data_IF_172648468748
#
_entry.id   IF_172648468748
#
_cell.length_a   1.000
_cell.length_b   1.000
_cell.length_c   1.000
_cell.angle_alpha   90.00
_cell.angle_beta   90.00
_cell.angle_gamma   90.00
#
_symmetry.space_group_name_H-M   'P 1'
#
loop_
_entity.id
_entity.type
_entity.pdbx_description
1 polymer ?
#
# COMPACT_ATOMS: atom_id res chain seq x y z
N UNK A 1 -41.78 26.90 -47.43
CA UNK A 1 -42.10 25.99 -46.40
C UNK A 1 -42.40 26.60 -45.08
N UNK A 2 -43.52 27.32 -44.59
CA UNK A 2 -43.84 27.52 -43.38
C UNK A 2 -44.28 26.88 -42.64
N UNK A 3 -43.36 26.44 -41.27
CA UNK A 3 -43.18 25.30 -40.55
C UNK A 3 -44.65 25.92 -39.54
N UNK A 4 -45.54 25.22 -39.43
CA UNK A 4 -46.92 25.60 -38.82
C UNK A 4 -46.28 25.14 -37.54
N UNK A 5 -45.54 25.19 -36.99
CA UNK A 5 -45.30 25.14 -35.10
C UNK A 5 -46.55 26.05 -33.94
N UNK A 6 -46.86 25.31 -33.22
CA UNK A 6 -48.04 26.01 -32.95
C UNK A 6 -47.08 26.93 -31.63
N UNK A 7 -47.77 27.88 -31.07
CA UNK A 7 -47.28 29.07 -30.29
C UNK A 7 -46.55 28.19 -29.12
N UNK A 8 -47.68 27.45 -28.59
CA UNK A 8 -46.74 26.58 -27.44
C UNK A 8 -45.59 25.68 -27.70
N UNK A 9 -45.67 24.63 -29.29
CA UNK A 9 -44.50 24.40 -29.48
C UNK A 9 -43.12 25.15 -29.48
N UNK A 10 -43.24 26.78 -29.91
CA UNK A 10 -42.49 27.41 -29.76
C UNK A 10 -41.71 28.16 -28.82
N UNK A 11 -42.83 28.19 -28.13
CA UNK A 11 -42.32 28.33 -26.34
C UNK A 11 -41.60 27.15 -25.87
N UNK A 12 -41.66 25.93 -25.92
CA UNK A 12 -41.74 24.87 -24.97
C UNK A 12 -40.20 24.94 -25.62
N UNK A 13 -39.52 24.92 -26.86
CA UNK A 13 -38.30 24.51 -27.85
C UNK A 13 -37.41 25.50 -26.94
N UNK A 14 -38.08 27.06 -27.16
CA UNK A 14 -37.11 28.22 -26.54
C UNK A 14 -36.97 27.41 -24.74
N UNK A 15 -37.87 27.50 -24.34
CA UNK A 15 -37.64 26.69 -23.01
C UNK A 15 -36.48 25.72 -22.66
N UNK A 16 -36.96 24.72 -23.48
CA UNK A 16 -36.39 23.07 -23.34
C UNK A 16 -34.55 23.57 -23.70
N UNK A 17 -34.00 24.54 -24.40
CA UNK A 17 -32.96 24.42 -24.87
C UNK A 17 -32.10 25.54 -23.80
N UNK A 18 -33.08 26.43 -23.21
CA UNK A 18 -32.53 26.75 -21.44
C UNK A 18 -31.89 26.04 -20.79
N UNK A 19 -33.08 25.12 -20.54
CA UNK A 19 -33.19 24.00 -19.32
C UNK A 19 -32.16 23.31 -19.66
N UNK A 20 -31.76 22.70 -21.21
CA UNK A 20 -30.34 22.25 -20.97
C UNK A 20 -29.09 22.71 -20.79
N UNK A 21 -29.48 23.56 -21.26
CA UNK A 21 -27.93 24.98 -21.02
C UNK A 21 -27.52 24.43 -19.20
N UNK A 22 -29.00 25.31 -18.96
CA UNK A 22 -28.63 25.18 -17.36
C UNK A 22 -27.78 23.92 -16.38
N UNK A 23 -28.57 22.74 -17.07
CA UNK A 23 -28.51 21.12 -16.51
C UNK A 23 -27.00 21.44 -16.99
N UNK A 24 -26.52 21.72 -18.56
CA UNK A 24 -25.14 21.95 -18.81
C UNK A 24 -23.55 22.31 -18.20
N UNK A 25 -24.11 23.51 -17.75
CA UNK A 25 -23.39 24.53 -17.22
C UNK A 25 -23.37 24.16 -15.45
N UNK A 26 -24.12 23.92 -14.92
CA UNK A 26 -24.11 23.27 -13.48
C UNK A 26 -23.86 21.65 -13.13
N UNK A 27 -23.36 20.70 -13.84
CA UNK A 27 -23.16 19.21 -14.15
C UNK A 27 -22.48 19.36 -13.03
N UNK A 28 -21.50 20.12 -12.45
CA UNK A 28 -20.55 19.58 -11.44
C UNK A 28 -21.16 19.82 -9.91
N UNK A 29 -22.30 20.69 -9.97
CA UNK A 29 -22.75 21.57 -8.25
C UNK A 29 -23.31 20.62 -8.04
N UNK A 30 -24.13 20.71 -6.31
CA UNK A 30 -25.26 19.87 -5.87
C UNK A 30 -26.18 19.55 -6.93
N UNK A 31 -27.07 18.51 -6.34
CA UNK A 31 -28.42 18.38 -6.96
C UNK A 31 -29.35 19.07 -6.58
N UNK A 32 -29.37 19.61 -5.66
CA UNK A 32 -30.76 20.60 -5.04
C UNK A 32 -30.37 21.64 -5.26
N UNK A 33 -29.04 22.38 -5.60
CA UNK A 33 -28.58 23.87 -6.20
C UNK A 33 -29.05 23.94 -7.86
N UNK A 34 -28.16 22.77 -8.36
CA UNK A 34 -29.18 22.67 -9.87
C UNK A 34 -30.77 22.47 -9.98
N UNK A 35 -31.54 22.06 -9.23
CA UNK A 35 -32.48 21.82 -9.22
C UNK A 35 -33.16 23.43 -9.17
N UNK A 36 -32.87 24.17 -8.30
CA UNK A 36 -33.52 25.28 -7.45
C UNK A 36 -33.20 26.10 -8.83
N UNK A 37 -31.63 26.43 -9.71
CA UNK A 37 -31.91 26.91 -11.09
C UNK A 37 -33.02 26.32 -12.30
N UNK A 38 -33.27 25.33 -12.28
CA UNK A 38 -34.36 24.46 -12.90
C UNK A 38 -35.55 25.32 -12.69
N UNK A 39 -36.02 25.20 -11.79
CA UNK A 39 -36.90 26.05 -10.99
C UNK A 39 -37.50 27.43 -11.31
N UNK A 40 -36.41 28.38 -10.91
CA UNK A 40 -36.35 29.27 -11.23
C UNK A 40 -36.41 30.03 -12.45
N UNK A 41 -35.81 29.34 -13.39
CA UNK A 41 -35.68 29.76 -15.63
C UNK A 41 -37.24 28.93 -16.11
N UNK A 42 -37.93 28.09 -15.06
CA UNK A 42 -39.13 27.49 -15.28
C UNK A 42 -40.38 28.51 -15.29
N UNK A 43 -40.11 29.19 -13.71
CA UNK A 43 -40.62 30.27 -12.76
C UNK A 43 -40.89 31.36 -13.63
N UNK A 44 -39.75 31.98 -14.15
CA UNK A 44 -39.67 33.37 -15.01
C UNK A 44 -40.05 32.78 -16.29
N UNK A 45 -39.90 31.81 -17.07
CA UNK A 45 -40.74 31.62 -18.38
C UNK A 45 -42.13 31.34 -18.26
N UNK A 46 -42.55 30.92 -17.40
CA UNK A 46 -44.61 30.50 -17.08
C UNK A 46 -44.57 32.34 -16.60
N UNK A 47 -44.03 33.26 -16.40
CA UNK A 47 -44.50 34.61 -16.08
C UNK A 47 -44.81 35.55 -17.28
N UNK A 48 -44.40 35.35 -18.56
CA UNK A 48 -45.51 35.38 -19.73
C UNK A 48 -46.33 34.42 -20.39
N UNK A 49 -46.48 33.30 -19.46
CA UNK A 49 -47.62 32.88 -20.36
C UNK A 49 -49.06 33.00 -19.20
N UNK A 50 -50.17 33.51 -19.93
CA UNK A 50 -51.56 33.47 -19.27
C UNK A 50 -51.64 32.26 -18.48
N UNK A 51 -52.21 32.27 -17.02
CA UNK A 51 -52.63 31.18 -16.54
C UNK A 51 -53.63 30.02 -17.16
N UNK A 52 -54.39 30.66 -17.88
CA UNK A 52 -55.49 29.29 -18.85
C UNK A 52 -54.45 28.86 -19.68
N UNK A 53 -53.31 28.98 -20.07
CA UNK A 53 -52.41 27.99 -21.25
C UNK A 53 -51.01 27.76 -20.72
N UNK A 54 -50.80 27.75 -19.21
CA UNK A 54 -50.18 27.34 -18.97
C UNK A 54 -49.69 25.24 -19.24
N UNK A 55 -50.99 25.58 -18.96
CA UNK A 55 -50.95 23.64 -19.22
C UNK A 55 -50.74 23.04 -20.49
N UNK A 56 -51.18 23.56 -21.74
CA UNK A 56 -50.33 23.48 -22.94
C UNK A 56 -49.11 24.05 -23.33
N UNK A 57 -48.11 24.66 -22.41
CA UNK A 57 -47.46 25.14 -22.60
C UNK A 57 -46.13 24.28 -21.81
N UNK A 58 -46.76 23.38 -20.96
CA UNK A 58 -45.96 22.87 -19.76
C UNK A 58 -45.73 21.19 -20.57
N UNK A 59 -47.55 20.88 -21.17
CA UNK A 59 -47.26 19.90 -22.04
C UNK A 59 -46.66 19.78 -22.86
N UNK A 60 -46.26 20.67 -23.88
CA UNK A 60 -45.30 20.77 -25.02
C UNK A 60 -44.32 20.97 -24.65
N UNK A 61 -43.91 21.20 -23.44
CA UNK A 61 -42.39 21.33 -22.91
C UNK A 61 -42.21 19.58 -22.42
N UNK A 62 -42.89 19.17 -21.41
CA UNK A 62 -43.09 17.49 -21.48
C UNK A 62 -42.26 16.84 -22.56
N UNK A 63 -42.70 17.41 -23.84
CA UNK A 63 -42.32 16.54 -25.09
C UNK A 63 -40.85 16.25 -25.41
N UNK A 64 -40.40 17.50 -25.13
CA UNK A 64 -38.50 17.86 -25.26
C UNK A 64 -38.35 17.17 -23.66
N UNK A 65 -38.20 16.75 -22.90
CA UNK A 65 -38.33 15.66 -21.77
C UNK A 65 -39.15 14.34 -21.53
N UNK A 66 -38.91 13.65 -22.14
CA UNK A 66 -39.76 12.14 -22.09
C UNK A 66 -39.20 10.85 -21.12
N UNK A 67 -38.97 11.37 -20.14
CA UNK A 67 -38.15 10.06 -19.59
C UNK A 67 -38.10 10.71 -17.44
N UNK A 68 -39.14 11.59 -16.87
CA UNK A 68 -39.59 12.04 -15.68
C UNK A 68 -40.62 11.98 -14.89
N UNK A 69 -41.70 11.34 -15.61
CA UNK A 69 -42.69 10.67 -15.30
C UNK A 69 -43.15 9.48 -14.59
N UNK A 70 -41.93 9.60 -13.30
CA UNK A 70 -42.34 8.25 -12.62
C UNK A 70 -42.94 8.50 -10.87
N UNK A 71 -44.34 8.07 -10.90
CA UNK A 71 -44.81 7.91 -9.57
C UNK A 71 -46.16 9.18 -9.13
N UNK A 72 -46.73 8.28 -9.09
CA UNK A 72 -48.60 8.49 -8.07
C UNK A 72 -48.82 9.98 -8.02
N UNK A 73 -50.52 9.39 -8.84
CA UNK A 73 -51.75 9.85 -8.17
C UNK A 73 -52.75 8.93 -8.70
N UNK A 74 -54.07 8.64 -7.78
CA UNK A 74 -54.76 7.55 -8.02
C UNK A 74 -55.38 6.64 -8.90
N UNK A 75 -54.90 5.61 -8.97
CA UNK A 75 -56.23 4.91 -9.87
C UNK A 75 -57.83 4.96 -9.57
N UNK A 76 -58.71 5.40 -10.03
CA UNK A 76 -60.10 5.06 -10.60
C UNK A 76 -60.21 3.83 -11.23
N UNK A 77 -60.89 2.67 -10.96
CA UNK A 77 -60.69 1.39 -11.19
C UNK A 77 -61.98 1.33 -11.96
N UNK A 78 -61.91 0.90 -13.35
CA UNK A 78 -63.24 0.49 -14.08
C UNK A 78 -62.49 0.04 -15.20
N UNK A 79 -62.49 -1.06 -15.24
CA UNK A 79 -62.80 -2.17 -16.70
C UNK A 79 -62.09 -2.54 -18.01
N UNK A 80 -61.49 -3.36 -17.88
CA UNK A 80 -60.88 -4.41 -19.19
C UNK A 80 -60.83 -3.62 -20.32
N UNK A 81 -59.26 -4.68 -20.95
CA UNK A 81 -59.08 -4.87 -22.43
C UNK A 81 -57.78 -5.95 -21.88
N UNK A 82 -57.76 -7.14 -22.49
CA UNK A 82 -56.78 -7.85 -22.83
C UNK A 82 -55.39 -7.43 -23.66
N UNK A 83 -54.49 -7.18 -22.84
CA UNK A 83 -53.56 -7.17 -24.21
C UNK A 83 -52.30 -5.88 -24.16
N UNK A 84 -52.22 -4.90 -22.65
CA UNK A 84 -51.06 -4.15 -22.99
C UNK A 84 -49.39 -4.84 -22.16
N UNK A 85 -48.69 -5.32 -22.72
CA UNK A 85 -47.82 -5.49 -22.25
C UNK A 85 -47.24 -4.74 -21.14
N UNK A 86 -46.85 -5.70 -19.98
CA UNK A 86 -46.94 -5.56 -18.29
C UNK A 86 -45.48 -3.88 -18.52
N UNK A 87 -45.87 -2.93 -18.20
CA UNK A 87 -44.92 -2.48 -17.95
C UNK A 87 -42.97 -2.94 -17.88
N UNK A 88 -42.03 -2.72 -18.51
CA UNK A 88 -40.95 -3.12 -18.67
C UNK A 88 -39.97 -2.91 -17.08
N UNK A 89 -39.73 -4.32 -16.37
CA UNK A 89 -39.50 -3.95 -15.24
C UNK A 89 -38.77 -3.17 -14.74
N UNK A 90 -38.91 -2.39 -13.95
CA UNK A 90 -37.14 -1.65 -13.39
C UNK A 90 -36.05 -2.29 -13.05
N UNK A 91 -34.70 -2.27 -13.79
CA UNK A 91 -33.43 -2.55 -13.22
C UNK A 91 -33.45 -3.06 -11.52
N UNK A 92 -34.01 -2.12 -10.56
CA UNK A 92 -34.14 -2.41 -9.27
C UNK A 92 -35.24 -3.28 -8.64
N UNK A 93 -36.08 -2.98 -9.48
CA UNK A 93 -37.30 -4.53 -9.39
C UNK A 93 -37.21 -5.85 -9.71
N UNK A 94 -36.10 -6.08 -10.63
CA UNK A 94 -35.46 -7.02 -11.49
C UNK A 94 -34.21 -7.46 -10.32
N UNK A 95 -33.70 -6.57 -9.89
CA UNK A 95 -32.65 -6.28 -8.82
C UNK A 95 -33.36 -7.22 -7.46
N UNK A 96 -34.38 -6.45 -6.90
CA UNK A 96 -34.79 -6.87 -5.99
C UNK A 96 -35.42 -8.04 -5.78
N UNK A 97 -36.10 -8.28 -6.96
CA UNK A 97 -36.70 -9.94 -7.43
C UNK A 97 -35.76 -11.02 -7.63
N UNK A 98 -34.13 -10.29 -8.00
CA UNK A 98 -33.44 -11.50 -7.89
C UNK A 98 -32.91 -12.04 -6.10
N UNK A 99 -33.16 -10.62 -5.71
CA UNK A 99 -32.43 -10.95 -4.11
C UNK A 99 -33.38 -12.07 -3.83
N UNK A 100 -34.14 -11.18 -3.58
CA UNK A 100 -36.26 -12.25 -3.14
C UNK A 100 -35.84 -13.57 -3.62
N UNK A 101 -35.36 -13.81 -4.86
CA UNK A 101 -35.28 -15.31 -5.16
C UNK A 101 -34.52 -16.21 -5.01
N UNK A 102 -33.30 -15.44 -4.43
CA UNK A 102 -31.77 -16.20 -4.17
C UNK A 102 -31.72 -16.33 -2.93
N UNK A 103 -32.92 -16.31 -1.74
CA UNK A 103 -32.81 -16.66 -0.99
C UNK A 103 -33.73 -17.84 -0.85
N UNK A 104 -34.52 -18.36 -1.65
CA UNK A 104 -34.88 -19.50 -2.18
C UNK A 104 -33.94 -20.86 -3.02
N UNK A 105 -32.61 -20.41 -3.29
CA UNK A 105 -31.84 -21.24 -4.27
C UNK A 105 -30.88 -21.89 -3.27
N UNK A 106 -30.55 -23.19 -3.68
CA UNK A 106 -29.86 -23.37 -2.83
C UNK A 106 -28.26 -23.71 -3.14
N UNK A 107 -26.90 -23.51 -1.99
CA UNK A 107 -26.41 -23.38 -2.64
C UNK A 107 -25.44 -23.23 -3.77
N UNK A 108 -25.65 -24.48 -4.67
CA UNK A 108 -25.51 -25.22 -6.09
C UNK A 108 -25.80 -24.19 -7.15
N UNK A 109 -27.09 -23.99 -6.97
CA UNK A 109 -27.74 -22.71 -7.81
C UNK A 109 -27.00 -20.98 -7.49
N UNK A 110 -26.73 -21.10 -6.66
CA UNK A 110 -26.36 -19.48 -6.05
C UNK A 110 -25.18 -19.82 -6.87
N UNK A 111 -24.26 -20.73 -6.66
CA UNK A 111 -23.44 -20.42 -7.34
C UNK A 111 -22.96 -20.75 -8.99
N UNK A 112 -24.17 -21.35 -9.43
CA UNK A 112 -24.14 -21.37 -10.69
C UNK A 112 -25.38 -19.52 -11.46
N UNK A 113 -25.79 -19.27 -10.51
CA UNK A 113 -26.13 -17.86 -10.74
C UNK A 113 -25.07 -16.89 -11.05
N UNK A 114 -24.36 -17.36 -9.57
CA UNK A 114 -23.16 -16.09 -9.57
C UNK A 114 -22.08 -16.26 -11.06
N UNK A 115 -22.03 -17.51 -10.92
CA UNK A 115 -21.14 -17.34 -12.52
C UNK A 115 -21.61 -16.68 -14.22
N UNK A 116 -23.29 -16.77 -13.81
CA UNK A 116 -24.13 -16.07 -15.08
C UNK A 116 -23.84 -14.91 -14.95
N UNK A 117 -23.81 -14.44 -13.41
CA UNK A 117 -23.95 -12.85 -13.67
C UNK A 117 -22.52 -12.28 -13.39
N UNK A 118 -21.59 -12.82 -13.16
CA UNK A 118 -20.39 -13.19 -13.92
C UNK A 118 -19.64 -12.94 -15.69
N UNK A 119 -20.08 -13.63 -16.09
CA UNK A 119 -20.55 -13.77 -17.84
C UNK A 119 -21.26 -12.66 -18.07
N UNK A 120 -21.99 -11.74 -17.72
CA UNK A 120 -22.97 -10.92 -18.12
C UNK A 120 -22.24 -9.42 -17.78
N UNK A 121 -21.20 -9.53 -17.16
CA UNK A 121 -20.08 -8.23 -16.39
C UNK A 121 -20.98 -7.55 -15.24
N UNK A 122 -21.84 -8.87 -14.27
CA UNK A 122 -22.71 -7.52 -13.42
C UNK A 122 -22.15 -8.23 -11.77
N UNK A 123 -21.51 -8.87 -11.84
CA UNK A 123 -20.55 -9.50 -10.92
C UNK A 123 -18.93 -9.48 -11.31
N UNK A 124 -18.29 -9.34 -10.03
CA UNK A 124 -16.83 -9.26 -9.95
C UNK A 124 -16.47 -10.61 -10.35
N UNK A 125 -15.63 -11.32 -11.06
CA UNK A 125 -15.53 -12.50 -11.82
C UNK A 125 -14.77 -12.73 -10.23
N UNK A 126 -15.65 -13.85 -9.54
CA UNK A 126 -14.94 -14.53 -8.50
C UNK A 126 -13.62 -14.86 -9.10
N UNK A 127 -12.54 -14.35 -8.47
CA UNK A 127 -11.32 -14.41 -8.55
C UNK A 127 -11.48 -15.36 -8.03
N UNK A 128 -11.32 -16.92 -8.02
CA UNK A 128 -10.55 -18.19 -8.08
C UNK A 128 -9.38 -18.36 -7.92
N UNK A 129 -8.46 -16.80 -7.53
CA UNK A 129 -7.07 -16.72 -7.64
C UNK A 129 -7.24 -15.82 -9.01
N UNK A 130 -7.14 -14.23 -8.70
CA UNK A 130 -7.04 -13.41 -9.52
C UNK A 130 -5.32 -13.68 -9.35
N UNK A 131 -4.97 -14.19 -10.78
CA UNK A 131 -3.09 -14.99 -10.89
C UNK A 131 -2.69 -13.35 -10.99
N UNK A 132 -2.51 -12.79 -10.28
CA UNK A 132 -1.26 -11.61 -11.06
C UNK A 132 -0.32 -12.07 -11.58
N UNK A 133 -0.09 -11.39 -12.58
CA UNK A 133 1.04 -11.71 -13.75
C UNK A 133 2.46 -11.59 -13.35
N UNK A 134 2.96 -12.52 -12.67
CA UNK A 134 4.28 -12.56 -11.79
C UNK A 134 5.45 -11.83 -12.95
N UNK A 135 6.12 -11.35 -12.37
CA UNK A 135 7.30 -10.83 -13.52
C UNK A 135 8.56 -11.60 -13.46
N UNK A 136 9.05 -11.79 -14.77
CA UNK A 136 9.71 -12.67 -15.09
C UNK A 136 11.01 -12.91 -14.18
N UNK A 137 11.35 -11.54 -13.05
CA UNK A 137 12.18 -11.56 -11.79
C UNK A 137 11.62 -12.27 -11.10
N UNK A 138 10.22 -12.50 -10.61
CA UNK A 138 9.81 -13.29 -9.30
C UNK A 138 10.18 -14.86 -9.65
N UNK A 139 10.14 -15.29 -11.10
CA UNK A 139 10.06 -16.78 -11.31
C UNK A 139 11.56 -17.47 -11.38
N UNK A 140 11.96 -16.27 -11.56
CA UNK A 140 13.71 -16.35 -11.39
C UNK A 140 14.45 -16.81 -10.17
N UNK A 141 14.08 -15.79 -9.28
CA UNK A 141 14.55 -15.93 -7.62
C UNK A 141 13.58 -17.15 -7.44
N UNK A 142 12.58 -17.30 -7.54
CA UNK A 142 12.08 -18.46 -6.99
C UNK A 142 12.41 -19.70 -7.76
N UNK A 143 13.26 -20.11 -8.90
CA UNK A 143 14.09 -21.15 -9.33
C UNK A 143 12.52 -21.68 -10.10
N UNK A 144 11.69 -21.16 -10.42
CA UNK A 144 10.68 -21.83 -11.09
C UNK A 144 11.26 -21.73 -13.03
N UNK A 145 11.44 -22.73 -13.36
CA UNK A 145 11.34 -22.77 -15.26
C UNK A 145 10.38 -22.53 -16.33
N UNK A 146 9.24 -22.47 -15.50
CA UNK A 146 8.02 -22.49 -16.29
C UNK A 146 7.49 -21.78 -15.55
N UNK A 147 6.87 -20.10 -15.81
CA UNK A 147 5.55 -19.65 -15.78
C UNK A 147 4.18 -20.61 -15.46
N UNK A 148 4.15 -20.53 -14.54
CA UNK A 148 2.92 -21.15 -14.06
C UNK A 148 1.75 -20.58 -13.03
N UNK A 149 0.62 -20.48 -13.36
CA UNK A 149 -0.28 -19.46 -12.55
C UNK A 149 0.19 -19.71 -11.26
N UNK A 150 0.20 -17.95 -10.28
CA UNK A 150 0.77 -18.61 -9.19
C UNK A 150 -0.55 -18.16 -8.42
N UNK A 151 -0.75 -18.78 -7.25
CA UNK A 151 -1.57 -18.99 -6.12
C UNK A 151 -1.96 -17.69 -5.34
N UNK A 152 -2.80 -16.40 -5.46
CA UNK A 152 -2.66 -15.51 -4.86
C UNK A 152 -2.79 -15.94 -3.14
N UNK A 153 -4.06 -16.88 -2.65
CA UNK A 153 -3.75 -16.94 -1.46
C UNK A 153 -2.36 -17.62 -1.07
N UNK A 154 -1.71 -18.25 -1.31
CA UNK A 154 -0.67 -18.98 -1.04
C UNK A 154 0.61 -18.11 -1.26
N UNK A 155 0.63 -17.03 -2.06
CA UNK A 155 1.44 -16.13 -1.97
C UNK A 155 1.65 -15.03 -0.89
N UNK A 156 -0.07 -14.99 -0.87
CA UNK A 156 -0.27 -13.50 0.51
C UNK A 156 0.56 -14.59 1.56
N UNK A 157 -0.32 -15.58 2.05
CA UNK A 157 0.40 -16.31 3.38
C UNK A 157 2.00 -16.44 3.28
N UNK A 158 2.70 -16.72 1.81
CA UNK A 158 3.95 -16.44 2.48
C UNK A 158 4.58 -15.44 2.28
N UNK A 159 3.87 -14.02 1.53
CA UNK A 159 4.20 -12.82 1.99
C UNK A 159 4.34 -12.55 2.94
N UNK A 160 3.36 -12.89 4.01
CA UNK A 160 2.87 -12.32 5.61
C UNK A 160 4.02 -13.58 6.73
N UNK A 161 4.39 -14.52 5.88
CA UNK A 161 5.42 -15.52 7.05
C UNK A 161 6.54 -14.63 6.68
N UNK A 162 7.48 -13.89 5.33
CA UNK A 162 8.61 -13.35 4.86
C UNK A 162 8.22 -12.37 5.93
N UNK A 163 7.46 -11.29 5.71
CA UNK A 163 6.97 -10.47 6.82
C UNK A 163 7.77 -10.41 8.01
N UNK A 164 7.35 -11.05 8.43
CA UNK A 164 7.60 -11.76 9.97
C UNK A 164 8.68 -11.81 9.89
N UNK A 165 8.96 -12.76 9.57
CA UNK A 165 10.68 -13.33 9.84
C UNK A 165 11.79 -11.80 9.37
N UNK A 166 11.46 -10.53 8.38
CA UNK A 166 12.20 -9.73 8.21
C UNK A 166 11.91 -8.99 9.07
N UNK A 167 10.74 -8.47 9.56
CA UNK A 167 10.36 -7.45 10.79
C UNK A 167 11.52 -7.89 12.56
N UNK A 168 10.97 -8.92 12.53
CA UNK A 168 12.19 -9.66 13.48
C UNK A 168 13.28 -9.38 13.64
N UNK A 169 13.92 -9.14 11.95
CA UNK A 169 15.28 -9.30 11.69
C UNK A 169 16.20 -7.92 12.14
N UNK A 170 15.21 -7.03 11.87
CA UNK A 170 15.33 -5.39 11.10
C UNK A 170 15.03 -5.31 12.54
N UNK A 171 14.13 -6.12 13.80
CA UNK A 171 14.01 -5.09 15.20
C UNK A 171 15.82 -5.69 15.67
N UNK A 172 15.56 -6.79 15.91
CA UNK A 172 17.17 -7.60 16.41
C UNK A 172 18.05 -6.84 15.86
N UNK A 173 18.74 -6.67 14.44
CA UNK A 173 19.77 -5.81 13.77
C UNK A 173 19.82 -4.64 13.95
N UNK A 174 19.07 -3.47 14.63
CA UNK A 174 19.09 -2.24 14.70
C UNK A 174 18.91 -2.30 16.41
N UNK A 175 18.59 -3.40 17.04
CA UNK A 175 18.39 -3.29 18.62
C UNK A 175 19.82 -3.15 19.03
N UNK A 176 20.72 -4.72 18.38
CA UNK A 176 22.22 -5.26 18.52
C UNK A 176 22.80 -4.05 18.36
N UNK A 177 23.04 -3.39 17.04
CA UNK A 177 23.89 -2.40 16.98
C UNK A 177 23.66 -1.09 17.58
N UNK A 178 21.92 -0.67 18.31
CA UNK A 178 22.39 0.47 19.02
C UNK A 178 22.94 -0.25 20.44
N UNK A 179 23.13 -1.23 20.86
CA UNK A 179 23.36 -1.94 22.15
C UNK A 179 25.58 -2.07 22.04
N UNK A 180 25.63 -2.49 20.29
CA UNK A 180 26.98 -2.57 20.09
C UNK A 180 27.31 -0.63 20.05
N UNK A 181 26.91 0.12 19.44
CA UNK A 181 27.70 1.76 19.26
C UNK A 181 26.41 2.58 19.18
N UNK A 182 26.04 3.37 20.31
CA UNK A 182 24.73 4.11 20.34
C UNK A 182 24.98 5.38 19.63
N UNK A 183 26.28 5.73 19.77
CA UNK A 183 26.42 6.93 18.95
C UNK A 183 27.08 6.74 17.50
N UNK A 184 26.76 5.87 16.93
CA UNK A 184 26.97 5.59 15.46
C UNK A 184 26.27 6.42 14.55
N UNK A 185 26.92 7.15 13.43
CA UNK A 185 26.24 7.50 12.38
C UNK A 185 25.29 7.01 11.81
N UNK A 186 25.16 5.24 11.57
CA UNK A 186 24.43 4.54 11.24
C UNK A 186 22.95 4.15 11.58
N UNK A 187 22.13 4.75 11.74
CA UNK A 187 20.93 4.67 12.53
C UNK A 187 19.83 3.90 11.65
N UNK A 188 18.22 3.73 11.92
CA UNK A 188 17.38 3.80 11.49
C UNK A 188 16.59 4.87 10.98
N UNK A 189 16.55 5.41 10.32
CA UNK A 189 15.50 6.44 9.28
C UNK A 189 14.23 5.93 9.31
N UNK A 190 14.18 5.01 8.86
CA UNK A 190 12.33 4.73 8.33
C UNK A 190 11.76 2.93 8.80
N UNK A 191 10.64 3.37 9.46
CA UNK A 191 10.48 2.02 9.93
C UNK A 191 9.27 1.38 8.86
N UNK A 192 9.94 0.14 7.84
CA UNK A 192 9.36 -0.57 7.35
C UNK A 192 7.83 -0.88 7.13
N UNK A 193 7.20 -1.48 8.69
CA UNK A 193 6.04 -1.46 8.81
C UNK A 193 5.13 -0.40 8.40
N UNK A 194 5.70 0.91 8.84
CA UNK A 194 4.38 2.21 8.61
C UNK A 194 4.62 2.47 6.94
N UNK A 195 5.33 1.86 6.44
CA UNK A 195 5.34 2.35 5.35
C UNK A 195 4.80 1.02 4.20
N UNK A 196 4.95 0.12 4.36
CA UNK A 196 4.48 -0.88 3.89
C UNK A 196 2.99 -1.30 3.89
N UNK A 197 2.16 -0.80 4.87
CA UNK A 197 0.73 -0.43 5.02
C UNK A 197 0.18 0.18 3.85
N UNK A 198 0.49 2.09 3.67
CA UNK A 198 0.16 2.32 2.66
C UNK A 198 0.81 2.01 1.34
N UNK A 199 1.85 1.87 1.63
CA UNK A 199 2.52 1.03 -0.01
C UNK A 199 1.06 -0.10 -0.54
N UNK A 200 1.05 -0.77 0.23
CA UNK A 200 0.19 -2.48 -0.13
C UNK A 200 -1.33 -1.62 -0.31
N UNK A 201 -2.12 -0.48 -0.04
CA UNK A 201 -2.77 0.33 -0.02
C UNK A 201 -3.10 1.09 -1.22
N UNK A 202 -2.11 0.95 -2.12
CA UNK A 202 -1.46 1.43 -3.57
C UNK A 202 -1.63 3.23 -3.20
N UNK A 203 -1.00 3.64 -2.21
CA UNK A 203 -0.67 5.11 -1.84
C UNK A 203 0.20 5.28 -2.52
N UNK A 204 -0.28 6.40 -3.29
CA UNK A 204 1.06 7.49 -4.52
C UNK A 204 2.08 7.97 -3.72
N UNK A 205 1.68 8.40 -2.45
CA UNK A 205 2.54 9.24 -1.68
C UNK A 205 3.55 8.11 -1.00
N UNK A 206 3.71 6.58 -0.87
CA UNK A 206 4.84 5.85 -0.53
C UNK A 206 5.16 5.01 -2.40
N UNK A 207 6.45 5.53 -2.76
CA UNK A 207 6.98 4.93 -3.79
C UNK A 207 7.78 3.45 -3.48
N UNK A 208 8.00 2.84 -4.51
CA UNK A 208 8.82 1.85 -4.52
C UNK A 208 10.43 2.18 -3.93
N UNK A 209 10.90 3.02 -4.09
CA UNK A 209 11.56 3.48 -3.27
C UNK A 209 12.19 3.38 -2.01
N UNK A 210 10.60 3.99 -1.62
CA UNK A 210 10.95 4.38 -0.16
C UNK A 210 10.79 3.25 0.79
N UNK A 211 10.24 2.13 -0.59
CA UNK A 211 10.17 0.75 0.79
C UNK A 211 11.29 -0.12 0.46
N UNK A 212 12.27 0.31 -0.83
CA UNK A 212 13.55 -0.53 -1.06
C UNK A 212 14.50 0.01 0.16
N UNK A 213 14.58 0.98 0.20
CA UNK A 213 15.51 1.80 0.77
C UNK A 213 16.01 0.98 2.33
N UNK A 214 14.64 0.98 3.46
CA UNK A 214 15.35 0.62 4.69
C UNK A 214 15.28 -0.74 4.48
N UNK A 215 14.72 -1.50 3.33
CA UNK A 215 15.06 -3.12 3.06
C UNK A 215 16.60 -3.64 3.26
N UNK A 216 17.08 -2.70 1.82
CA UNK A 216 18.19 -3.07 1.86
C UNK A 216 19.62 -1.40 2.65
N UNK A 217 19.10 -1.36 3.59
CA UNK A 217 19.99 -0.46 4.76
C UNK A 217 19.79 -1.85 5.79
N UNK A 218 18.81 -2.44 6.07
CA UNK A 218 18.89 -3.70 6.95
C UNK A 218 19.20 -4.58 6.96
N UNK A 219 18.93 -5.41 5.40
CA UNK A 219 20.20 -6.21 4.96
C UNK A 219 21.67 -5.65 4.83
N UNK A 220 22.45 -4.51 4.66
CA UNK A 220 23.39 -4.24 4.88
C UNK A 220 24.13 -4.39 6.70
N UNK A 221 23.27 -4.04 7.29
CA UNK A 221 23.76 -4.22 8.45
C UNK A 221 23.59 -5.44 9.08
N UNK A 222 22.53 -6.19 8.62
CA UNK A 222 22.77 -7.64 9.42
C UNK A 222 24.03 -8.57 8.41
N UNK A 223 23.95 -8.37 7.29
CA UNK A 223 25.43 -8.73 6.30
C UNK A 223 27.04 -7.64 7.44
N UNK A 224 26.58 -6.59 7.14
CA UNK A 224 28.31 -5.96 8.05
C UNK A 224 28.01 -6.81 9.51
N UNK A 225 26.87 -7.05 9.93
CA UNK A 225 26.95 -7.63 11.91
C UNK A 225 27.94 -9.23 11.75
N UNK A 226 27.05 -9.38 10.57
CA UNK A 226 28.00 -11.59 10.12
C UNK A 226 29.00 -11.13 9.96
N UNK A 227 29.55 -10.38 8.92
CA UNK A 227 30.82 -10.05 8.66
C UNK A 227 31.80 -9.53 9.88
N UNK A 228 31.48 -9.00 10.73
CA UNK A 228 32.74 -8.16 11.46
C UNK A 228 32.54 -9.14 12.84
N UNK A 229 31.68 -10.42 12.96
CA UNK A 229 32.10 -11.23 13.47
C UNK A 229 33.45 -12.27 13.44
N UNK A 230 33.87 -12.51 12.07
CA UNK A 230 35.09 -12.98 11.70
C UNK A 230 36.17 -12.02 11.19
N UNK A 231 36.33 -11.00 11.30
CA UNK A 231 37.13 -9.53 10.94
C UNK A 231 37.51 -9.46 12.70
N UNK A 232 36.55 -8.36 13.54
CA UNK A 232 36.57 -8.06 14.62
C UNK A 232 37.25 -9.05 15.39
N UNK A 233 37.26 -10.22 15.72
CA UNK A 233 37.77 -11.22 16.24
C UNK A 233 39.19 -11.62 16.11
N UNK A 234 39.39 -11.48 14.75
CA UNK A 234 41.07 -12.05 14.44
C UNK A 234 41.17 -10.92 14.17
N UNK A 235 41.54 -9.29 14.50
CA UNK A 235 41.74 -8.07 14.50
C UNK A 235 42.18 -8.08 16.67
N UNK A 236 41.33 -8.32 16.79
CA UNK A 236 41.67 -8.61 18.09
C UNK A 236 42.51 -9.58 19.26
N UNK A 237 42.35 -11.05 18.36
CA UNK A 237 43.19 -11.90 18.91
C UNK A 237 44.90 -11.54 18.22
N UNK A 238 44.75 -11.32 17.21
CA UNK A 238 45.86 -10.47 16.78
C UNK A 238 46.18 -9.74 17.17
N UNK A 239 45.90 -8.51 17.78
CA UNK A 239 46.17 -7.47 18.64
C UNK A 239 46.82 -7.90 20.41
N UNK A 240 45.93 -8.80 20.79
CA UNK A 240 46.16 -9.45 21.95
C UNK A 240 47.59 -10.55 22.14
N UNK A 241 47.66 -11.30 20.66
CA UNK A 241 48.95 -12.46 20.87
C UNK A 241 49.83 -10.98 20.70
N UNK A 242 50.36 -10.00 19.96
CA UNK A 242 50.99 -8.90 20.01
C UNK A 242 51.88 -8.38 20.89
N UNK A 243 50.79 -8.37 21.91
CA UNK A 243 51.14 -7.22 22.93
C UNK A 243 51.56 -8.06 24.00
N UNK A 244 50.98 -9.44 23.86
CA UNK A 244 51.44 -10.14 25.31
C UNK A 244 52.16 -11.92 24.93
N UNK A 245 52.87 -11.64 23.30
CA UNK A 245 53.87 -12.27 23.04
C UNK A 245 55.16 -11.88 23.44
N UNK A 246 55.54 -13.46 24.07
CA UNK A 246 57.43 -13.42 25.00
C UNK A 246 57.97 -12.32 24.17
N UNK A 247 58.32 -12.22 22.83
CA UNK A 247 58.79 -11.56 21.85
C UNK A 247 58.52 -9.84 22.59
N UNK A 248 57.50 -9.13 22.11
CA UNK A 248 57.28 -8.54 22.86
C UNK A 248 57.51 -7.95 24.11
N UNK A 249 57.38 -8.89 25.04
CA UNK A 249 57.67 -8.13 26.76
C UNK A 249 59.01 -8.66 26.68
N UNK A 250 59.96 -9.29 26.76
CA UNK A 250 61.22 -9.20 26.39
C UNK A 250 61.75 -8.11 25.68
N UNK A 251 61.22 -7.26 24.83
CA UNK A 251 61.95 -5.95 24.31
C UNK A 251 61.39 -4.57 25.25
N UNK A 252 60.06 -4.68 25.48
CA UNK A 252 59.88 -3.67 26.65
C UNK A 252 60.61 -4.37 27.71
N UNK A 253 60.78 -5.22 28.34
CA UNK A 253 61.41 -5.66 29.58
C UNK A 253 62.95 -5.17 29.77
N UNK A 254 63.31 -5.39 28.18
CA UNK A 254 65.03 -5.06 27.98
C UNK A 254 65.29 -3.39 28.26
N UNK A 255 64.30 -2.51 27.52
CA UNK A 255 64.23 -1.39 27.93
C UNK A 255 63.89 -0.78 29.28
N UNK A 256 62.92 -1.63 29.75
CA UNK A 256 63.39 -1.26 31.98
C UNK A 256 64.11 -1.72 33.12
N UNK A 257 64.59 -2.43 32.12
CA UNK A 257 65.84 -3.21 32.80
C UNK A 257 66.73 -2.41 33.63
N UNK A 258 67.05 -2.79 35.30
CA UNK A 258 68.16 -2.43 35.78
C UNK A 258 69.13 -2.93 36.15
N UNK A 259 70.44 -2.36 36.06
CA UNK A 259 71.82 -2.97 36.01
C UNK A 259 71.62 -4.36 37.00
N UNK A 260 71.67 -4.01 37.99
CA UNK A 260 71.06 -5.26 38.82
C UNK A 260 70.05 -6.35 39.15
N UNK A 261 68.90 -6.53 38.06
CA UNK A 261 67.55 -6.89 38.05
C UNK A 261 67.98 -7.79 36.82
N UNK A 262 67.50 -9.58 37.13
CA UNK A 262 67.64 -10.35 36.13
C UNK A 262 66.64 -10.08 34.86
N UNK A 263 66.70 -10.35 33.62
CA UNK A 263 66.00 -9.71 32.33
C UNK A 263 64.43 -10.74 32.83
N UNK A 264 64.56 -12.05 33.09
CA UNK A 264 63.06 -12.58 33.37
C UNK A 264 62.32 -11.95 35.06
N UNK A 265 63.09 -11.38 35.54
CA UNK A 265 61.87 -10.81 36.52
C UNK A 265 61.41 -9.55 36.35
N UNK A 266 62.57 -8.90 35.23
CA UNK A 266 61.70 -7.84 34.48
C UNK A 266 60.56 -8.16 33.58
N UNK A 267 60.93 -9.35 32.99
CA UNK A 267 59.92 -9.80 31.86
C UNK A 267 58.49 -10.00 32.68
N UNK A 268 59.05 -10.84 33.39
CA UNK A 268 57.54 -11.33 34.27
C UNK A 268 57.13 -9.87 35.08
N UNK A 269 57.35 -9.35 35.44
CA UNK A 269 56.67 -7.63 35.89
C UNK A 269 55.96 -7.02 34.87
N UNK A 270 56.65 -7.11 33.64
CA UNK A 270 56.44 -6.40 32.56
C UNK A 270 54.86 -6.84 32.06
N UNK A 271 54.59 -8.30 32.04
CA UNK A 271 53.97 -9.22 31.57
C UNK A 271 52.68 -8.72 32.58
N UNK A 272 52.69 -8.78 34.07
CA UNK A 272 51.62 -8.65 35.17
C UNK A 272 51.28 -7.28 34.84
N UNK A 273 52.02 -6.07 34.60
CA UNK A 273 51.53 -5.19 33.85
C UNK A 273 50.43 -5.44 32.31
N UNK A 274 51.16 -5.40 31.63
CA UNK A 274 50.45 -5.19 29.83
C UNK A 274 49.27 -6.36 30.80
N UNK A 275 49.46 -7.54 31.09
CA UNK A 275 47.95 -7.87 31.45
C UNK A 275 46.83 -7.28 32.44
N UNK A 276 47.35 -6.77 33.62
CA UNK A 276 46.20 -5.62 34.07
C UNK A 276 45.93 -4.35 32.88
N UNK A 277 46.82 -3.94 32.54
CA UNK A 277 46.28 -2.81 31.17
C UNK A 277 45.50 -3.91 30.23
N UNK A 278 45.82 -4.68 29.83
CA UNK A 278 44.79 -5.23 28.45
C UNK A 278 43.91 -6.75 28.69
N UNK A 279 44.06 -7.79 29.85
CA UNK A 279 43.59 -8.50 29.96
C UNK A 279 42.83 -8.63 31.27
N UNK A 280 42.12 -7.73 31.81
CA UNK A 280 41.40 -7.97 32.58
C UNK A 280 40.12 -8.08 31.93
N UNK A 281 38.58 -8.41 32.51
CA UNK A 281 37.93 -9.39 31.70
C UNK A 281 36.96 -7.79 31.30
N UNK A 282 37.23 -7.01 32.06
CA UNK A 282 36.08 -5.74 31.41
C UNK A 282 36.99 -5.10 30.29
N UNK A 283 38.53 -5.41 30.34
CA UNK A 283 39.42 -4.78 28.68
C UNK A 283 38.90 -5.76 27.75
N UNK A 284 39.05 -6.88 27.80
CA UNK A 284 38.76 -7.44 26.57
C UNK A 284 37.60 -7.81 26.34
N UNK A 285 36.46 -7.49 26.98
CA UNK A 285 34.83 -7.15 26.54
C UNK A 285 34.73 -6.40 25.55
N UNK A 286 35.42 -4.97 26.28
CA UNK A 286 35.69 -3.48 25.62
C UNK A 286 36.69 -3.51 24.37
N UNK A 287 37.33 -4.53 24.25
CA UNK A 287 38.30 -4.47 22.69
C UNK A 287 37.92 -5.17 22.18
N UNK A 288 36.93 -6.46 22.25
CA UNK A 288 36.39 -7.45 21.48
C UNK A 288 35.25 -6.35 20.87
N UNK A 289 34.09 -6.02 21.72
CA UNK A 289 33.36 -4.85 20.80
C UNK A 289 33.79 -3.50 20.24
N UNK A 290 34.96 -3.19 20.53
CA UNK A 290 35.51 -2.26 20.02
C UNK A 290 35.93 -2.24 18.54
N UNK A 291 36.76 -3.66 18.56
CA UNK A 291 37.28 -4.11 17.38
C UNK A 291 36.23 -4.49 16.42
N UNK A 292 34.98 -5.36 16.91
CA UNK A 292 33.80 -5.76 16.24
C UNK A 292 33.20 -4.50 15.51
N UNK A 293 32.73 -3.44 16.25
CA UNK A 293 32.02 -1.92 16.03
C UNK A 293 32.99 -1.60 14.52
N UNK A 294 34.36 -1.49 15.07
CA UNK A 294 35.02 -0.69 14.07
C UNK A 294 34.93 -1.73 12.08
N UNK A 295 35.12 -3.37 12.45
CA UNK A 295 34.90 -3.79 11.44
C UNK A 295 33.54 -4.11 10.90
N UNK A 296 32.27 -3.54 11.83
CA UNK A 296 31.15 -3.73 11.08
C UNK A 296 30.97 -2.37 10.49
N UNK A 297 31.41 -1.16 10.65
CA UNK A 297 31.55 0.12 9.83
C UNK A 297 32.04 0.15 9.07
N UNK A 298 33.53 -0.73 8.40
CA UNK A 298 34.50 -0.91 7.98
C UNK A 298 33.40 -1.36 6.17
N UNK A 299 32.78 -2.57 7.18
CA UNK A 299 31.54 -3.29 6.18
C UNK A 299 30.39 -2.72 5.27
N UNK A 300 30.06 -1.71 6.44
CA UNK A 300 28.73 -0.74 6.00
C UNK A 300 29.12 -0.01 5.18
N UNK A 301 30.72 0.97 4.91
CA UNK A 301 30.70 1.95 4.25
C UNK A 301 31.08 1.33 3.18
N UNK A 302 32.07 0.34 2.88
CA UNK A 302 32.28 -0.40 1.80
C UNK A 302 31.45 -1.50 0.90
N UNK A 303 30.26 -2.10 1.61
CA UNK A 303 28.95 -2.08 0.91
C UNK A 303 27.79 -1.24 0.10
N UNK A 304 28.77 0.50 0.56
CA UNK A 304 28.01 1.22 -0.06
C UNK A 304 28.81 1.51 -1.35
N UNK A 305 29.86 0.80 -1.85
CA UNK A 305 30.44 1.24 -3.31
C UNK A 305 29.89 -0.10 -4.04
#
# INVERSE_FOLDING_TARGET
>A
MESHLTEEALWANGVAARLRLIQANFADDEASLRQNYLSEELERSLKAVAPSRRDGHLRALGDFFPAWGGGSAPRAAVVAEPGAPAPPETPEEILNRLIDSAALLTEEEKAALARRLQQAGLAPKESAGASAEATPEFWKFFGLATPKPVSADRAHKMLVALSGVFLALDQLAWTLWRQFNAKSIYRKEAEFGKLAGPYLANDPEVSTEQIRQPLERTRRLIAALLGALGRGSANFSRRQSTNLSPESIENAARIEKKAWESLEATSWRKYKELYREYSTEQMIESQVQTEFVKAAEELLKGIGR
#
